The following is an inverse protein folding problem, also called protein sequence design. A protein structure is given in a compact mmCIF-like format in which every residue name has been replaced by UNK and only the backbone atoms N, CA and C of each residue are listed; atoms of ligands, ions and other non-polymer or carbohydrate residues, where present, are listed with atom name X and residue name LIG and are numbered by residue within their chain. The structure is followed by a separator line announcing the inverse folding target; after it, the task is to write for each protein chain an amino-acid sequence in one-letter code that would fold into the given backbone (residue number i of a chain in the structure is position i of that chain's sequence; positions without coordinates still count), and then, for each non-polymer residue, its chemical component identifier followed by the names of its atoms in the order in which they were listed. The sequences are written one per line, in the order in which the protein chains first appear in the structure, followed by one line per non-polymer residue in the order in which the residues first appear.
data_IF_654383108162
#
_entry.id   IF_654383108162
#
_cell.length_a   1.000
_cell.length_b   1.000
_cell.length_c   1.000
_cell.angle_alpha   90.00
_cell.angle_beta   90.00
_cell.angle_gamma   90.00
#
_symmetry.space_group_name_H-M   'P 1'
#
loop_
_entity.id
_entity.type
_entity.pdbx_description
1 polymer ?
#
# COMPACT_ATOMS: atom_id res chain seq x y z
N UNK A 1 4.66 -1.67 -13.60
CA UNK A 1 5.82 -1.50 -14.46
C UNK A 1 6.89 -2.08 -13.80
N UNK A 2 6.44 -3.74 -13.50
CA UNK A 2 7.99 -4.81 -13.55
C UNK A 2 8.97 -4.82 -14.00
N UNK A 3 10.29 -4.94 -13.93
CA UNK A 3 11.51 -5.00 -14.58
C UNK A 3 11.96 -3.66 -15.45
N UNK A 4 11.05 -2.52 -15.44
CA UNK A 4 11.32 -1.58 -16.52
C UNK A 4 12.43 -0.82 -15.97
N UNK A 5 13.14 -0.45 -17.32
CA UNK A 5 14.70 0.69 -16.78
C UNK A 5 14.21 1.83 -17.40
N UNK A 6 13.44 2.97 -15.63
CA UNK A 6 13.65 4.41 -15.61
C UNK A 6 14.47 4.52 -15.44
N UNK A 7 16.09 4.40 -15.74
CA UNK A 7 16.82 5.09 -15.38
C UNK A 7 17.13 6.36 -16.26
N UNK A 8 17.29 7.18 -14.59
CA UNK A 8 17.44 9.21 -15.52
C UNK A 8 15.88 9.58 -15.97
N UNK A 9 14.92 8.87 -16.07
CA UNK A 9 13.81 9.33 -16.06
C UNK A 9 13.05 10.10 -15.49
N UNK A 10 12.80 11.35 -15.97
CA UNK A 10 11.55 12.64 -15.39
C UNK A 10 10.60 12.15 -14.48
N UNK A 11 10.75 11.84 -13.60
CA UNK A 11 9.33 11.38 -12.89
C UNK A 11 8.60 12.61 -11.97
N UNK A 12 9.05 13.63 -11.45
CA UNK A 12 7.93 14.86 -11.25
C UNK A 12 7.16 14.95 -11.35
N UNK A 13 6.06 15.79 -10.63
CA UNK A 13 4.45 15.32 -10.88
C UNK A 13 3.93 13.96 -11.28
N UNK A 14 4.48 12.80 -11.40
CA UNK A 14 4.41 11.46 -11.52
C UNK A 14 3.06 10.83 -10.02
N UNK A 15 2.23 10.38 -11.04
CA UNK A 15 1.55 9.67 -10.24
C UNK A 15 1.82 8.46 -10.38
N UNK A 16 2.35 7.63 -9.54
CA UNK A 16 3.19 5.88 -8.86
C UNK A 16 2.00 5.43 -7.90
N UNK A 17 0.93 5.85 -7.74
CA UNK A 17 -0.18 5.31 -6.84
C UNK A 17 -0.61 3.70 -7.19
N UNK A 18 -0.12 2.90 -6.46
CA UNK A 18 -0.67 1.11 -7.09
C UNK A 18 0.17 1.02 -8.30
N UNK A 19 1.36 1.70 -8.84
CA UNK A 19 2.52 0.94 -9.75
C UNK A 19 3.24 0.16 -9.13
N UNK A 20 3.21 -1.53 -9.80
CA UNK A 20 4.17 -2.40 -9.32
C UNK A 20 5.16 -2.08 -10.00
N UNK A 21 6.33 -1.34 -9.25
CA UNK A 21 7.79 -1.44 -9.36
C UNK A 21 8.94 -2.37 -9.15
N UNK A 22 8.23 -3.67 -9.06
CA UNK A 22 9.15 -4.53 -8.57
C UNK A 22 10.31 -4.70 -9.94
N UNK A 23 11.12 -4.73 -9.34
CA UNK A 23 12.73 -5.34 -9.75
C UNK A 23 13.32 -4.37 -11.08
N UNK A 24 12.16 -2.85 -10.61
CA UNK A 24 11.86 -2.11 -11.54
C UNK A 24 13.77 -0.56 -11.28
N UNK A 25 14.33 -0.19 -12.68
CA UNK A 25 15.38 0.57 -12.34
C UNK A 25 14.93 2.07 -12.45
N UNK A 26 14.91 2.68 -11.24
CA UNK A 26 15.37 3.99 -11.07
C UNK A 26 16.11 4.60 -10.73
N UNK A 27 17.69 4.03 -11.35
CA UNK A 27 18.86 4.46 -11.32
C UNK A 27 19.05 6.00 -11.36
N UNK A 28 19.09 7.44 -11.08
CA UNK A 28 19.68 8.43 -11.29
C UNK A 28 17.88 9.59 -11.99
N UNK A 29 16.41 8.60 -11.51
CA UNK A 29 15.58 9.13 -11.60
C UNK A 29 15.07 10.60 -11.06
N UNK A 30 14.58 11.27 -11.31
CA UNK A 30 14.07 12.11 -10.78
C UNK A 30 12.70 12.64 -10.19
N UNK A 31 12.26 12.62 -9.21
CA UNK A 31 10.96 12.48 -8.89
C UNK A 31 11.29 13.93 -7.85
N UNK A 32 9.83 14.50 -7.91
CA UNK A 32 9.33 15.59 -6.99
C UNK A 32 7.92 16.07 -7.39
N UNK A 33 6.90 15.95 -6.06
CA UNK A 33 5.58 16.72 -6.65
C UNK A 33 5.16 14.79 -6.77
N UNK A 34 5.46 13.60 -6.48
CA UNK A 34 5.33 12.48 -6.90
C UNK A 34 4.48 11.99 -5.85
N UNK A 35 3.27 11.24 -6.57
CA UNK A 35 2.24 10.75 -5.32
C UNK A 35 2.91 9.25 -5.04
N UNK A 36 3.34 8.76 -4.17
CA UNK A 36 3.32 7.50 -4.22
C UNK A 36 2.86 6.85 -3.27
N UNK A 37 1.97 6.17 -3.48
CA UNK A 37 0.95 5.63 -2.60
C UNK A 37 0.72 3.62 -3.27
N UNK A 38 0.30 2.81 -2.00
CA UNK A 38 0.56 1.52 -2.52
C UNK A 38 1.41 1.11 -3.42
N UNK A 39 2.83 1.18 -3.28
CA UNK A 39 3.66 0.85 -3.98
C UNK A 39 4.86 0.50 -2.71
N UNK A 40 5.27 -0.74 -3.12
CA UNK A 40 6.58 -1.39 -2.74
C UNK A 40 7.60 -0.94 -3.29
N UNK A 41 8.67 -0.52 -2.51
CA UNK A 41 9.86 0.08 -3.32
C UNK A 41 11.19 -0.80 -2.73
N UNK A 42 10.68 -2.21 -1.87
CA UNK A 42 12.14 -3.02 -1.15
C UNK A 42 12.74 -3.41 -1.96
N UNK A 43 12.36 -3.68 -3.42
CA UNK A 43 12.74 -4.50 -4.63
C UNK A 43 13.42 -3.57 -5.60
N UNK A 44 13.28 -2.25 -5.70
CA UNK A 44 13.60 -1.11 -6.61
C UNK A 44 14.85 -0.78 -6.50
N UNK A 45 15.18 -1.15 -8.00
CA UNK A 45 16.73 -0.82 -8.09
C UNK A 45 17.69 0.57 -8.07
N UNK A 46 18.22 0.96 -7.49
CA UNK A 46 18.82 2.42 -7.65
C UNK A 46 18.51 3.35 -6.63
N UNK A 47 17.27 3.28 -5.52
CA UNK A 47 17.16 3.99 -4.97
C UNK A 47 17.82 5.42 -4.50
N UNK A 48 19.24 5.17 -3.98
CA UNK A 48 20.06 5.57 -3.74
C UNK A 48 20.62 6.72 -4.36
N UNK A 49 20.91 6.96 -6.14
CA UNK A 49 20.49 7.44 -6.84
C UNK A 49 19.90 8.43 -7.19
N UNK A 50 18.21 7.89 -6.83
CA UNK A 50 17.54 8.91 -7.16
C UNK A 50 17.62 10.34 -6.68
N UNK A 51 17.04 11.47 -7.56
CA UNK A 51 17.16 13.22 -7.20
C UNK A 51 15.70 13.11 -6.53
N UNK A 52 15.46 14.06 -5.47
CA UNK A 52 14.54 14.75 -5.09
C UNK A 52 14.65 16.64 -5.28
N UNK A 53 13.54 16.39 -6.28
CA UNK A 53 13.55 18.45 -6.98
C UNK A 53 12.97 18.85 -5.87
N UNK A 54 11.98 17.60 -5.49
CA UNK A 54 11.29 18.53 -4.58
C UNK A 54 10.56 17.59 -3.66
N UNK A 55 9.82 17.92 -2.52
CA UNK A 55 8.89 16.66 -1.32
C UNK A 55 8.31 16.03 -2.57
N UNK A 56 7.76 14.83 -2.33
CA UNK A 56 6.65 13.50 -2.86
C UNK A 56 5.58 13.55 -1.79
N UNK A 57 4.48 13.07 -2.20
CA UNK A 57 3.55 12.67 -1.42
C UNK A 57 4.19 10.50 -1.10
N UNK A 58 4.18 10.57 0.33
CA UNK A 58 4.95 9.00 0.11
C UNK A 58 3.36 8.96 1.31
N UNK A 59 2.80 7.89 0.77
CA UNK A 59 1.34 7.40 2.01
C UNK A 59 2.21 6.84 2.80
N UNK A 60 1.95 6.42 3.54
CA UNK A 60 2.17 5.41 5.21
C UNK A 60 1.79 3.89 5.18
N UNK A 61 1.15 3.47 4.00
CA UNK A 61 0.94 2.03 3.78
C UNK A 61 2.09 1.96 2.54
N UNK A 62 2.82 2.83 1.96
CA UNK A 62 4.18 2.67 1.16
C UNK A 62 5.41 2.26 1.71
N UNK A 63 5.62 3.14 3.29
CA UNK A 63 6.18 3.46 4.40
C UNK A 63 6.08 1.33 4.88
N UNK A 64 5.12 1.33 5.28
CA UNK A 64 5.04 -0.12 5.66
C UNK A 64 4.98 -1.01 4.79
N UNK A 65 4.42 -1.03 3.70
CA UNK A 65 4.96 -1.99 2.65
C UNK A 65 6.45 -2.75 2.07
N UNK A 66 7.12 -1.28 2.04
CA UNK A 66 8.36 -1.36 1.04
C UNK A 66 9.52 -2.06 2.99
N UNK A 67 8.73 -1.37 3.85
CA UNK A 67 9.84 -2.31 5.43
C UNK A 67 9.03 -3.39 5.42
N UNK A 68 8.26 -3.93 4.89
CA UNK A 68 7.77 -5.46 5.53
C UNK A 68 8.47 -6.15 4.18
N UNK A 69 8.60 -5.92 2.70
CA UNK A 69 8.94 -6.56 1.45
C UNK A 69 10.52 -6.28 1.84
N UNK A 70 11.23 -5.36 2.45
CA UNK A 70 12.46 -5.43 3.12
C UNK A 70 13.02 -6.34 4.09
N UNK A 71 12.02 -7.04 4.53
CA UNK A 71 12.16 -8.36 5.87
C UNK A 71 11.85 -7.84 7.20
N UNK A 72 11.15 -6.65 7.10
CA UNK A 72 10.90 -5.81 8.54
C UNK A 72 12.22 -5.16 8.76
N UNK A 73 12.86 -5.05 7.74
CA UNK A 73 13.98 -3.53 8.03
C UNK A 73 14.24 -2.43 7.13
N UNK A 74 14.68 -1.40 7.65
CA UNK A 74 14.56 -0.29 6.97
C UNK A 74 16.04 0.03 6.53
N UNK A 75 16.45 -0.94 5.27
CA UNK A 75 17.69 -0.95 4.70
C UNK A 75 17.75 1.21 4.35
N UNK A 76 19.63 1.22 4.28
CA UNK A 76 20.25 2.56 3.93
C UNK A 76 19.08 2.72 2.79
N UNK A 77 18.97 2.22 1.41
CA UNK A 77 18.26 2.44 0.11
C UNK A 77 17.00 3.08 0.24
N UNK A 78 16.36 2.34 1.41
CA UNK A 78 14.85 3.27 1.61
C UNK A 78 14.85 4.56 2.38
N UNK A 79 15.87 4.51 3.44
CA UNK A 79 16.25 5.52 4.19
C UNK A 79 16.76 6.80 3.45
N UNK A 80 17.58 6.41 2.75
CA UNK A 80 17.87 7.82 2.16
C UNK A 80 16.19 8.11 1.03
N UNK A 81 16.09 7.01 0.40
CA UNK A 81 15.09 7.79 -0.76
C UNK A 81 13.87 8.16 0.19
N UNK A 82 13.12 7.68 1.48
CA UNK A 82 12.14 8.56 1.83
C UNK A 82 12.76 9.82 2.91
N UNK A 83 13.87 9.98 3.05
CA UNK A 83 14.40 11.30 3.22
C UNK A 83 14.25 12.00 2.26
N UNK A 84 15.10 11.46 1.01
CA UNK A 84 15.19 12.63 -0.31
C UNK A 84 13.84 13.01 -0.50
N UNK A 85 12.46 12.13 0.05
CA UNK A 85 11.06 12.53 -0.07
C UNK A 85 10.20 13.22 0.54
N UNK A 86 11.15 14.02 1.72
CA UNK A 86 10.83 14.54 2.55
C UNK A 86 10.25 13.73 3.57
N UNK A 87 10.24 12.50 4.07
CA UNK A 87 9.81 11.81 5.06
C UNK A 87 10.44 12.61 6.35
N UNK A 88 10.41 12.99 7.52
CA UNK A 88 11.13 12.99 8.65
C UNK A 88 11.49 11.76 8.60
N UNK A 89 13.18 12.22 9.70
CA UNK A 89 13.92 11.13 10.36
C UNK A 89 13.71 10.46 11.07
N UNK A 90 12.78 11.21 12.17
CA UNK A 90 11.89 10.68 13.60
C UNK A 90 11.04 9.84 13.30
N UNK A 91 10.14 9.91 12.28
CA UNK A 91 9.57 8.81 12.14
C UNK A 91 10.00 7.50 11.53
N UNK A 92 10.90 7.50 10.52
CA UNK A 92 11.41 6.37 9.91
C UNK A 92 12.25 5.68 11.28
N UNK A 93 12.64 6.48 12.33
CA UNK A 93 13.29 5.75 13.16
C UNK A 93 12.46 4.86 14.52
N UNK A 94 10.91 5.88 14.61
CA UNK A 94 10.12 4.97 15.00
C UNK A 94 8.89 3.80 14.61
N UNK A 95 9.25 3.87 12.91
CA UNK A 95 8.87 3.16 12.34
C UNK A 95 8.62 1.69 12.50
N UNK A 96 10.22 1.16 12.65
CA UNK A 96 10.18 -0.38 13.78
C UNK A 96 9.04 -0.50 14.71
N UNK A 97 9.38 0.17 15.60
CA UNK A 97 8.50 0.08 16.37
C UNK A 97 7.28 -0.27 16.58
N UNK A 98 6.40 0.89 15.40
CA UNK A 98 5.26 1.56 15.22
C UNK A 98 4.69 -0.37 14.59
N UNK A 99 5.32 -0.93 13.62
CA UNK A 99 5.25 -2.01 12.90
C UNK A 99 5.41 -3.60 13.51
N UNK A 100 6.17 -3.38 14.51
CA UNK A 100 6.31 -4.34 14.96
C UNK A 100 5.03 -5.22 15.90
N UNK A 101 4.26 -3.70 16.28
CA UNK A 101 3.25 -4.08 17.06
C UNK A 101 2.20 -4.63 16.39
N UNK A 102 2.10 -4.04 15.00
CA UNK A 102 0.29 -3.94 14.40
C UNK A 102 1.05 -5.04 12.86
N UNK A 103 0.43 -6.36 13.56
CA UNK A 103 0.24 -7.59 12.95
C UNK A 103 -0.36 -7.47 11.23
N UNK A 104 -1.66 -6.61 10.86
CA UNK A 104 -2.33 -6.27 10.14
C UNK A 104 -2.91 -4.76 10.22
N UNK A 105 -3.02 -4.11 9.11
CA UNK A 105 -3.34 -2.85 8.44
C UNK A 105 -4.92 -2.42 8.58
N UNK A 106 -5.27 -3.49 7.68
CA UNK A 106 -6.44 -3.59 6.24
C UNK A 106 -6.38 -4.36 6.07
N UNK A 107 -8.05 -4.91 6.48
CA UNK A 107 -8.86 -6.09 5.57
C UNK A 107 -10.23 -6.01 5.51
N UNK A 108 -10.21 -6.23 4.10
CA UNK A 108 -11.51 -6.54 3.35
C UNK A 108 -12.62 -7.52 3.59
N UNK A 109 -13.85 -7.27 4.05
CA UNK A 109 -14.69 -8.78 4.33
C UNK A 109 -15.76 -8.56 3.02
N UNK A 110 -15.35 -10.08 2.27
CA UNK A 110 -16.88 -9.68 0.95
C UNK A 110 -17.96 -10.91 1.57
N UNK A 111 -18.82 -10.42 1.72
CA UNK A 111 -20.31 -11.14 2.23
C UNK A 111 -21.60 -11.15 0.87
N UNK A 112 -21.80 -11.84 1.32
CA UNK A 112 -23.15 -12.25 0.22
C UNK A 112 -24.33 -12.23 1.33
N UNK A 113 -25.71 -12.19 0.92
CA UNK A 113 -27.02 -12.79 1.98
C UNK A 113 -26.65 -14.19 1.69
N UNK A 114 -27.01 -14.71 3.18
CA UNK A 114 -27.74 -14.14 4.43
C UNK A 114 -26.48 -13.66 4.88
N UNK A 115 -25.24 -13.33 4.73
CA UNK A 115 -24.42 -13.34 5.65
C UNK A 115 -24.00 -11.89 5.97
N UNK A 116 -24.89 -10.54 6.04
CA UNK A 116 -24.71 -9.49 6.01
C UNK A 116 -24.31 -9.11 7.97
N UNK A 117 -24.94 -9.55 8.46
CA UNK A 117 -25.23 -9.39 10.11
C UNK A 117 -23.95 -10.16 10.58
N UNK A 118 -23.70 -11.20 10.00
CA UNK A 118 -22.26 -12.11 10.44
C UNK A 118 -20.95 -11.05 10.22
N UNK A 119 -21.12 -10.39 8.91
CA UNK A 119 -20.05 -9.52 8.19
C UNK A 119 -20.00 -8.14 9.11
N UNK A 120 -20.93 -7.64 9.47
CA UNK A 120 -20.75 -6.59 10.16
C UNK A 120 -20.26 -6.56 11.35
N UNK A 121 -20.73 -7.70 12.43
CA UNK A 121 -20.29 -8.44 13.56
C UNK A 121 -18.55 -8.24 13.54
N UNK A 122 -18.43 -8.92 12.49
CA UNK A 122 -16.86 -9.39 12.18
C UNK A 122 -15.66 -8.52 12.05
N UNK A 123 -16.68 -6.63 10.82
CA UNK A 123 -15.48 -5.93 11.17
C UNK A 123 -16.08 -5.24 12.34
N UNK A 124 -16.69 -4.81 13.15
CA UNK A 124 -16.63 -4.09 14.79
C UNK A 124 -15.80 -5.31 15.25
N UNK A 125 -15.58 -6.50 15.39
CA UNK A 125 -15.13 -7.15 16.57
C UNK A 125 -13.52 -6.77 16.01
N UNK A 126 -12.93 -6.69 14.86
CA UNK A 126 -11.93 -6.36 14.10
C UNK A 126 -11.26 -5.12 14.47
N UNK A 127 -12.35 -4.41 14.06
CA UNK A 127 -12.13 -2.68 14.17
C UNK A 127 -11.39 -2.13 15.69
N UNK A 128 -12.46 -3.21 16.42
CA UNK A 128 -12.21 -2.92 18.35
C UNK A 128 -10.86 -4.17 18.34
N UNK A 129 -10.34 -4.22 17.64
CA UNK A 129 -8.90 -5.14 17.69
C UNK A 129 -8.01 -4.04 16.69
N UNK A 130 -8.24 -2.90 16.22
CA UNK A 130 -7.72 -1.93 15.58
C UNK A 130 -7.11 -2.51 14.50
N UNK A 131 -7.76 -2.58 13.38
CA UNK A 131 -8.01 -3.95 12.13
C UNK A 131 -8.84 -2.69 11.43
N UNK A 132 -8.19 -1.78 10.43
CA UNK A 132 -9.59 -1.27 9.38
C UNK A 132 -10.01 -2.40 8.97
N UNK A 133 -10.89 -2.16 8.78
CA UNK A 133 -11.80 -2.74 8.04
C UNK A 133 -13.32 -2.43 6.60
N UNK A 134 -12.95 -2.95 5.42
CA UNK A 134 -14.30 -2.58 4.83
C UNK A 134 -15.10 -3.73 4.57
N UNK A 135 -16.32 -3.23 4.60
CA UNK A 135 -17.49 -4.22 4.03
C UNK A 135 -17.40 -3.83 2.36
N UNK A 136 -18.12 -5.68 2.10
CA UNK A 136 -18.29 -5.52 0.53
C UNK A 136 -19.31 -6.60 0.54
N UNK A 137 -20.53 -6.32 -0.02
CA UNK A 137 -21.60 -6.41 -0.97
C UNK A 137 -21.42 -6.98 -2.30
N UNK A 138 -21.43 -8.41 -2.10
CA UNK A 138 -21.07 -8.94 -3.18
C UNK A 138 -22.56 -9.37 -3.92
N UNK A 139 -23.67 -9.22 -3.80
CA UNK A 139 -24.85 -9.02 -4.00
C UNK A 139 -25.46 -7.88 -4.53
N UNK A 140 -25.00 -6.70 -4.68
CA UNK A 140 -25.01 -5.06 -4.81
C UNK A 140 -25.38 -5.63 -6.39
N UNK A 141 -25.87 -4.43 -7.22
CA UNK A 141 -26.26 -4.83 -8.80
C UNK A 141 -25.39 -4.11 -9.63
N UNK A 142 -24.95 -4.87 -10.96
CA UNK A 142 -24.49 -4.30 -12.14
C UNK A 142 -24.60 -2.77 -12.39
N UNK A 143 -24.06 -2.29 -12.13
CA UNK A 143 -24.48 -0.94 -12.14
C UNK A 143 -24.53 0.11 -10.88
N UNK A 144 -24.11 0.04 -9.55
CA UNK A 144 -23.64 0.38 -8.75
C UNK A 144 -22.70 1.25 -8.68
N UNK A 145 -21.57 0.12 -8.89
CA UNK A 145 -20.12 -0.36 -8.58
C UNK A 145 -19.23 -0.58 -10.14
N UNK A 146 -18.14 0.23 -10.08
CA UNK A 146 -17.34 0.08 -10.98
C UNK A 146 -16.75 -1.25 -10.54
N UNK A 147 -15.86 -2.14 -11.74
CA UNK A 147 -14.99 -3.20 -11.31
C UNK A 147 -13.84 -2.42 -11.32
N UNK A 148 -13.40 -0.98 -11.75
CA UNK A 148 -11.97 -0.56 -11.16
C UNK A 148 -12.10 -0.38 -9.61
N UNK A 149 -12.90 -0.53 -8.78
CA UNK A 149 -13.48 -0.11 -7.29
C UNK A 149 -13.11 -1.17 -6.86
N UNK A 150 -13.67 -2.11 -7.00
CA UNK A 150 -13.12 -3.41 -6.58
C UNK A 150 -11.61 -4.02 -6.89
N UNK A 151 -11.26 -3.85 -7.84
CA UNK A 151 -9.86 -4.15 -8.27
C UNK A 151 -9.15 -3.21 -7.35
N UNK A 152 -9.03 -1.68 -7.15
CA UNK A 152 -8.24 -0.55 -6.36
C UNK A 152 -8.39 -0.97 -5.21
N UNK A 153 -9.87 -1.59 -4.27
CA UNK A 153 -9.51 -1.96 -3.15
C UNK A 153 -9.13 -3.10 -2.87
N UNK A 154 -8.98 -3.98 -3.86
CA UNK A 154 -8.31 -5.51 -3.88
C UNK A 154 -7.10 -5.71 -3.24
N UNK A 155 -6.26 -3.99 -3.87
CA UNK A 155 -4.55 -4.20 -3.74
C UNK A 155 -4.39 -3.44 -2.52
N UNK A 156 -5.28 -2.34 -2.17
CA UNK A 156 -4.84 -1.73 -0.30
C UNK A 156 -5.27 -2.21 0.41
N UNK A 157 -5.64 -3.85 0.69
CA UNK A 157 -6.17 -4.66 1.88
C UNK A 157 -5.39 -5.45 1.83
N UNK A 158 -4.48 -5.52 3.06
CA UNK A 158 -3.98 -6.38 3.13
C UNK A 158 -4.06 -8.45 3.41
N UNK A 159 -5.70 -8.05 3.62
CA UNK A 159 -6.20 -9.55 3.58
C UNK A 159 -7.46 -9.20 3.42
N UNK A 160 -8.09 -9.96 2.84
CA UNK A 160 -9.18 -10.00 1.94
C UNK A 160 -9.87 -11.75 2.88
N UNK A 161 -11.24 -11.55 3.61
CA UNK A 161 -12.17 -12.69 4.30
C UNK A 161 -12.95 -12.36 3.44
N UNK A 162 -13.95 -13.91 2.92
CA UNK A 162 -14.91 -14.39 2.27
C UNK A 162 -15.61 -14.54 3.31
N UNK A 163 -16.51 -14.38 2.96
CA UNK A 163 -17.78 -15.53 3.91
C UNK A 163 -18.63 -15.72 3.02
N UNK A 164 -18.76 -17.34 3.26
CA UNK A 164 -19.46 -18.24 2.26
C UNK A 164 -20.57 -18.83 3.68
N UNK A 165 -21.44 -18.50 3.50
CA UNK A 165 -22.30 -19.76 4.01
C UNK A 165 -23.02 -20.73 2.90
N UNK A 166 -23.11 -21.79 3.45
CA UNK A 166 -23.90 -23.06 2.43
C UNK A 166 -25.17 -23.27 2.18
N UNK A 167 -26.30 -21.97 2.75
CA UNK A 167 -27.62 -21.84 2.48
C UNK A 167 -28.11 -21.24 1.18
N UNK A 168 -28.48 -22.07 0.36
CA UNK A 168 -29.15 -21.93 -1.22
C UNK A 168 -30.70 -21.52 -0.70
#
# INVERSE_FOLDING_TARGET
LTGANLAGAHLTWANLTNTELWQANLSRARLGLTALSDVDLSDVIGLTTVTHEWRSSVGVDTLILSFRGAGNRLTPELRTFFRGAGVPEELLEALPGIVAEVKYYSCFIAYGQPDVEFARKLCEDLEGKGVSCWLYDMDATVGERTWREIGEKRRGAEKMVVLCSAEA
#
